data_IF_438711144257
#
_entry.id   IF_438711144257
#
_cell.length_a   1.000
_cell.length_b   1.000
_cell.length_c   1.000
_cell.angle_alpha   90.00
_cell.angle_beta   90.00
_cell.angle_gamma   90.00
#
_symmetry.space_group_name_H-M   'P 1'
#
loop_
_entity.id
_entity.type
_entity.pdbx_description
1 polymer ?
#
# COMPACT_ATOMS: atom_id res chain seq x y z
N UNK A 1 -0.92 12.06 -6.98
CA UNK A 1 0.37 10.70 -7.29
C UNK A 1 1.19 11.59 -5.60
N UNK A 2 1.98 10.38 -4.95
CA UNK A 2 2.71 11.40 -3.86
C UNK A 2 3.94 11.34 -4.56
N UNK A 3 4.68 12.16 -4.16
CA UNK A 3 5.88 13.04 -4.01
C UNK A 3 6.85 11.45 -4.02
N UNK A 4 7.13 10.87 -3.10
CA UNK A 4 7.64 9.50 -2.84
C UNK A 4 7.75 8.77 -3.92
N UNK A 5 6.02 8.71 -5.06
CA UNK A 5 6.33 7.24 -5.80
C UNK A 5 6.95 7.91 -7.26
N UNK A 6 7.37 9.32 -7.29
CA UNK A 6 8.46 9.49 -7.97
C UNK A 6 9.65 10.15 -7.89
N UNK A 7 9.96 9.78 -6.36
CA UNK A 7 11.60 9.88 -6.21
C UNK A 7 12.04 8.63 -6.43
N UNK A 8 13.13 8.74 -7.30
CA UNK A 8 13.69 7.43 -7.83
C UNK A 8 15.27 7.47 -6.43
N UNK A 9 15.56 8.35 -5.25
CA UNK A 9 16.82 7.94 -4.89
C UNK A 9 15.87 7.13 -3.58
N UNK A 10 17.18 5.90 -3.04
CA UNK A 10 16.65 4.80 -2.63
C UNK A 10 16.85 4.90 -0.70
N UNK A 11 17.45 6.37 -0.69
CA UNK A 11 17.75 6.70 0.48
C UNK A 11 16.38 7.38 1.21
N UNK A 12 16.03 7.85 -0.07
CA UNK A 12 14.58 8.57 0.64
C UNK A 12 13.61 7.72 0.83
N UNK A 13 13.16 6.04 -0.01
CA UNK A 13 12.45 5.52 0.24
C UNK A 13 12.93 4.50 1.25
N UNK A 14 14.48 4.26 2.06
CA UNK A 14 14.48 4.04 3.13
C UNK A 14 14.25 4.35 4.35
N UNK A 15 14.27 6.08 4.41
CA UNK A 15 14.00 6.70 5.69
C UNK A 15 12.72 6.70 6.22
N UNK A 16 11.78 6.83 4.91
CA UNK A 16 10.57 6.28 4.85
C UNK A 16 10.07 4.97 5.51
N UNK A 17 10.66 4.06 5.03
CA UNK A 17 10.74 2.55 5.55
C UNK A 17 10.87 2.53 6.98
N UNK A 18 12.43 3.20 7.45
CA UNK A 18 12.54 2.85 8.78
C UNK A 18 11.55 3.41 9.93
N UNK A 19 10.53 4.79 9.47
CA UNK A 19 9.90 5.30 10.53
C UNK A 19 8.02 5.00 10.29
N UNK A 20 8.03 3.34 9.29
CA UNK A 20 6.75 2.91 9.61
C UNK A 20 6.49 2.64 10.62
N UNK A 21 7.09 1.53 11.57
CA UNK A 21 6.54 1.48 12.77
C UNK A 21 6.42 2.50 13.54
N UNK A 22 6.57 3.78 13.73
CA UNK A 22 6.57 4.80 14.64
C UNK A 22 5.19 5.46 14.46
N UNK A 23 5.15 5.24 12.44
CA UNK A 23 3.82 5.99 11.97
C UNK A 23 2.82 4.57 12.62
N UNK A 24 2.78 3.91 12.13
CA UNK A 24 2.06 2.74 12.82
C UNK A 24 1.37 2.82 13.98
N UNK A 25 2.32 2.81 15.23
CA UNK A 25 2.07 3.49 16.52
C UNK A 25 1.36 4.47 16.64
N UNK A 26 1.61 5.79 15.74
CA UNK A 26 0.93 7.02 16.18
C UNK A 26 -0.24 6.71 15.51
N UNK A 27 -0.61 5.94 14.56
CA UNK A 27 -2.34 5.73 13.88
C UNK A 27 -2.76 4.81 14.91
N UNK A 28 -2.18 4.04 15.67
CA UNK A 28 -2.63 3.43 16.83
C UNK A 28 -3.00 3.93 18.21
N UNK A 29 -2.43 5.09 18.31
CA UNK A 29 -3.03 6.03 19.46
C UNK A 29 -4.35 6.61 19.56
N UNK A 30 -4.86 6.76 18.59
CA UNK A 30 -6.62 7.03 18.18
C UNK A 30 -7.56 6.25 18.01
N UNK A 31 -7.18 4.99 17.74
CA UNK A 31 -8.19 3.76 18.23
C UNK A 31 -8.21 2.78 19.81
N UNK A 32 -8.49 1.97 19.82
CA UNK A 32 -8.44 1.10 21.13
C UNK A 32 -6.46 0.76 21.08
N UNK A 33 -6.10 1.05 22.38
CA UNK A 33 -4.89 1.28 22.55
C UNK A 33 -3.91 -0.56 22.00
N UNK A 34 -3.09 -0.10 21.13
CA UNK A 34 -2.12 -1.26 20.59
C UNK A 34 -2.81 -2.26 19.70
N UNK A 35 -4.14 -2.54 19.77
CA UNK A 35 -4.37 -3.50 18.54
C UNK A 35 -4.05 -2.94 17.41
N UNK A 36 -4.41 -1.85 16.76
CA UNK A 36 -3.46 -2.13 15.46
C UNK A 36 -2.14 -2.41 15.36
N UNK A 37 -1.35 -2.07 16.28
CA UNK A 37 0.49 -2.42 16.38
C UNK A 37 -0.02 -4.13 16.42
N UNK A 38 -0.20 -4.53 17.10
CA UNK A 38 -0.08 -5.94 17.09
C UNK A 38 -0.95 -6.60 15.66
N UNK A 39 -2.19 -6.52 15.59
CA UNK A 39 -1.99 -7.15 14.15
C UNK A 39 -1.03 -6.58 12.75
N UNK A 40 -0.45 -5.65 13.20
CA UNK A 40 -0.09 -4.69 12.16
C UNK A 40 2.09 -5.58 12.27
N UNK A 41 2.11 -6.05 13.03
CA UNK A 41 3.13 -6.89 13.66
C UNK A 41 2.69 -8.08 13.36
N UNK A 42 1.66 -8.94 13.59
CA UNK A 42 1.77 -9.95 13.42
C UNK A 42 1.33 -10.45 11.77
N UNK A 43 0.98 -9.52 10.84
CA UNK A 43 0.81 -9.66 9.82
C UNK A 43 2.02 -9.70 9.04
N UNK A 44 2.79 -8.19 9.42
CA UNK A 44 4.39 -8.26 8.83
C UNK A 44 5.29 -9.00 8.94
N UNK A 45 5.27 -9.47 10.17
CA UNK A 45 6.49 -10.55 10.47
C UNK A 45 6.08 -12.25 10.80
N UNK A 46 5.04 -12.70 11.55
CA UNK A 46 4.61 -13.48 12.16
C UNK A 46 4.24 -14.88 10.96
N UNK A 47 2.59 -13.81 10.07
CA UNK A 47 2.07 -14.37 8.87
C UNK A 47 3.17 -15.04 8.04
N UNK A 48 4.26 -14.39 7.33
CA UNK A 48 5.49 -14.41 6.66
C UNK A 48 5.75 -15.34 6.74
N UNK A 49 6.18 -16.00 7.72
CA UNK A 49 6.76 -16.84 8.57
C UNK A 49 6.02 -17.88 8.65
N UNK A 50 4.79 -18.15 9.11
CA UNK A 50 3.92 -18.86 9.07
C UNK A 50 3.46 -19.66 7.49
N UNK A 51 3.46 -18.48 6.48
CA UNK A 51 2.95 -19.23 4.99
C UNK A 51 4.47 -19.79 4.63
N UNK A 52 5.04 -19.07 5.34
CA UNK A 52 7.02 -19.78 4.24
C UNK A 52 7.19 -20.69 4.69
N UNK A 53 6.88 -20.94 6.66
CA UNK A 53 7.50 -22.46 6.68
C UNK A 53 6.65 -23.78 6.61
N UNK A 54 5.65 -23.90 5.69
CA UNK A 54 4.43 -24.75 5.52
C UNK A 54 5.31 -25.42 3.95
N UNK A 55 4.82 -26.70 3.97
CA UNK A 55 5.81 -27.14 2.54
C UNK A 55 5.19 -26.78 1.57
N UNK A 56 3.63 -26.08 1.16
CA UNK A 56 2.40 -25.85 0.04
C UNK A 56 2.42 -24.29 1.01
N UNK A 57 2.72 -23.35 0.05
CA UNK A 57 2.13 -21.84 0.78
C UNK A 57 0.19 -21.90 0.83
N UNK A 58 -0.05 -21.74 1.75
CA UNK A 58 -1.49 -21.14 1.94
C UNK A 58 -1.75 -20.99 3.17
N UNK A 59 -2.85 -20.45 3.55
CA UNK A 59 -3.52 -19.46 5.05
C UNK A 59 -4.71 -20.47 5.59
N UNK A 60 -4.49 -20.51 7.13
CA UNK A 60 -5.88 -21.02 7.34
C UNK A 60 -6.74 -20.11 7.33
N UNK A 61 -8.27 -20.61 7.98
CA UNK A 61 -8.91 -19.79 8.07
C UNK A 61 -9.59 -18.67 8.72
N UNK A 62 -8.48 -19.41 10.23
CA UNK A 62 -7.95 -18.05 11.81
C UNK A 62 -7.22 -17.49 11.12
N UNK A 63 -6.01 -17.38 10.37
CA UNK A 63 -5.57 -16.38 10.08
C UNK A 63 -6.34 -15.44 8.50
N UNK A 64 -6.75 -16.08 7.67
CA UNK A 64 -7.86 -15.39 7.15
C UNK A 64 -8.65 -14.11 7.74
N UNK A 65 -9.48 -14.85 8.63
CA UNK A 65 -10.46 -14.49 9.83
C UNK A 65 -9.34 -12.63 10.39
N UNK A 66 -8.19 -13.34 11.28
CA UNK A 66 -7.41 -12.24 11.78
C UNK A 66 -6.61 -11.04 10.56
N UNK A 67 -6.86 -11.74 9.19
CA UNK A 67 -5.69 -10.62 7.91
C UNK A 67 -7.04 -9.02 8.00
N UNK A 68 -8.13 -10.08 7.94
CA UNK A 68 -9.39 -9.24 7.42
C UNK A 68 -9.74 -8.44 8.85
N UNK A 69 -9.73 -9.05 9.69
CA UNK A 69 -9.32 -7.96 11.26
C UNK A 69 -8.11 -6.75 11.25
N UNK A 70 -6.99 -7.24 10.87
CA UNK A 70 -5.97 -6.45 10.19
C UNK A 70 -6.10 -5.17 9.34
N UNK A 71 -7.07 -5.78 8.29
CA UNK A 71 -7.32 -4.96 7.20
C UNK A 71 -8.28 -3.57 7.33
N UNK A 72 -9.36 -4.30 7.88
CA UNK A 72 -10.28 -3.52 8.94
C UNK A 72 -9.84 -2.43 10.22
N UNK A 73 -8.69 -2.80 10.43
CA UNK A 73 -8.27 -1.87 11.49
C UNK A 73 -7.54 -0.73 10.99
N UNK A 74 -6.33 -1.38 10.04
CA UNK A 74 -5.77 -0.17 9.22
C UNK A 74 -6.21 0.63 8.46
N UNK A 75 -7.06 0.08 7.52
CA UNK A 75 -7.89 0.36 6.79
C UNK A 75 -9.13 1.83 7.10
N UNK A 76 -9.79 1.31 6.03
CA UNK A 76 -11.46 1.89 5.63
C UNK A 76 -12.22 0.23 6.84
N UNK A 77 -12.86 0.77 8.10
CA UNK A 77 -14.20 -0.45 8.22
C UNK A 77 -14.92 -0.64 7.60
N UNK A 78 -15.52 -1.82 7.72
CA UNK A 78 -16.60 -2.44 6.63
C UNK A 78 -17.27 -3.91 7.58
N UNK A 79 -17.85 -3.53 8.74
CA UNK A 79 -17.89 -5.03 9.66
C UNK A 79 -18.54 -6.26 9.08
N UNK A 80 -19.17 -6.04 7.86
CA UNK A 80 -20.20 -7.41 7.28
C UNK A 80 -18.78 -8.42 6.34
N UNK A 81 -17.84 -7.92 6.21
CA UNK A 81 -16.82 -8.34 5.70
C UNK A 81 -16.06 -9.61 6.70
N UNK A 82 -15.79 -9.00 7.89
CA UNK A 82 -15.42 -10.16 8.98
C UNK A 82 -15.82 -11.38 9.03
N UNK A 83 -17.88 -11.35 9.16
CA UNK A 83 -18.73 -12.17 9.21
C UNK A 83 -18.94 -12.95 8.28
N UNK A 84 -18.40 -12.66 7.05
CA UNK A 84 -18.30 -13.35 5.65
C UNK A 84 -17.40 -14.02 5.36
N UNK A 85 -15.58 -13.63 5.87
CA UNK A 85 -14.78 -14.85 6.21
C UNK A 85 -14.89 -15.53 6.45
N UNK A 86 -15.21 -15.19 7.72
CA UNK A 86 -15.34 -16.33 9.12
C UNK A 86 -16.59 -17.57 8.75
N UNK A 87 -17.41 -17.06 7.41
CA UNK A 87 -18.44 -18.34 7.44
C UNK A 87 -18.29 -19.11 6.01
N UNK A 88 -16.66 -19.08 5.91
CA UNK A 88 -16.02 -19.87 4.83
C UNK A 88 -15.33 -20.99 5.43
N UNK A 89 -15.48 -22.01 4.68
CA UNK A 89 -15.19 -23.89 5.19
C UNK A 89 -13.61 -23.94 5.44
N UNK A 90 -12.87 -24.40 6.55
CA UNK A 90 -11.25 -24.33 6.71
C UNK A 90 -10.70 -25.12 5.58
N UNK A 91 -10.89 -26.00 4.78
CA UNK A 91 -10.62 -27.12 4.23
C UNK A 91 -10.98 -26.25 2.75
N UNK A 92 -11.68 -25.12 2.52
CA UNK A 92 -11.54 -24.21 1.42
C UNK A 92 -10.98 -23.24 1.26
N UNK A 93 -10.48 -22.89 2.42
CA UNK A 93 -9.65 -21.79 2.79
C UNK A 93 -8.01 -22.07 2.47
N UNK A 94 -7.75 -23.42 2.52
CA UNK A 94 -6.72 -24.12 2.57
C UNK A 94 -6.19 -24.24 0.94
N UNK A 95 -7.40 -24.70 0.06
CA UNK A 95 -7.35 -25.75 -0.64
C UNK A 95 -7.14 -24.56 -2.03
N UNK A 96 -8.09 -23.21 -1.99
CA UNK A 96 -8.02 -21.94 -2.58
C UNK A 96 -6.96 -21.33 -2.26
N UNK A 97 -6.20 -20.83 -1.09
CA UNK A 97 -5.09 -20.26 -0.90
C UNK A 97 -3.83 -20.75 -1.14
N UNK A 98 -4.12 -22.37 -1.28
CA UNK A 98 -2.53 -23.27 -1.83
C UNK A 98 -2.68 -22.83 -3.17
N UNK A 99 -3.99 -23.01 -3.71
CA UNK A 99 -3.80 -23.22 -5.39
C UNK A 99 -3.25 -21.59 -6.39
N UNK A 100 -3.86 -20.74 -5.25
CA UNK A 100 -3.58 -19.04 -5.55
C UNK A 100 -2.07 -18.83 -5.69
N UNK A 101 -1.22 -19.43 -4.49
CA UNK A 101 -0.08 -19.45 -4.89
C UNK A 101 0.85 -20.06 -5.44
N UNK A 102 0.81 -21.62 -5.97
CA UNK A 102 0.84 -21.91 -6.93
C UNK A 102 0.48 -21.31 -8.66
N UNK A 103 -0.58 -20.41 -8.38
CA UNK A 103 -0.97 -19.66 -9.77
C UNK A 103 0.43 -18.38 -10.00
N UNK A 104 0.94 -18.01 -8.80
CA UNK A 104 2.40 -17.03 -9.10
C UNK A 104 3.03 -17.80 -10.21
N UNK A 105 3.54 -17.07 -11.21
CA UNK A 105 3.54 -15.29 -11.57
C UNK A 105 2.30 -14.79 -12.18
N UNK A 106 1.26 -15.89 -11.57
CA UNK A 106 0.07 -15.27 -12.62
C UNK A 106 -0.57 -14.73 -11.74
N UNK A 107 -0.51 -13.56 -10.90
CA UNK A 107 -1.23 -12.42 -9.73
C UNK A 107 -2.75 -12.36 -10.45
N UNK A 108 -3.26 -12.61 -11.52
CA UNK A 108 -4.49 -12.44 -12.19
C UNK A 108 -5.34 -13.61 -11.70
N UNK A 109 -4.74 -14.48 -11.89
CA UNK A 109 -5.28 -16.25 -11.52
C UNK A 109 -5.60 -15.90 -10.14
N UNK A 110 -3.99 -15.93 -9.81
CA UNK A 110 -4.17 -15.92 -8.14
C UNK A 110 -5.54 -15.10 -6.99
N UNK A 111 -5.77 -14.00 -7.84
CA UNK A 111 -6.75 -12.77 -7.09
C UNK A 111 -7.91 -13.54 -7.32
N UNK A 112 -8.16 -13.63 -8.68
CA UNK A 112 -9.28 -14.49 -9.18
C UNK A 112 -9.71 -15.61 -8.28
N UNK A 113 -8.58 -16.74 -7.93
CA UNK A 113 -8.96 -17.90 -7.20
C UNK A 113 -9.01 -16.93 -6.03
N UNK A 114 -8.38 -16.48 -4.86
CA UNK A 114 -8.96 -15.93 -3.99
C UNK A 114 -10.00 -15.44 -3.27
N UNK A 115 -10.18 -14.77 -4.33
CA UNK A 115 -11.61 -13.76 -4.32
C UNK A 115 -13.05 -14.69 -5.05
N UNK A 116 -12.79 -16.23 -4.77
CA UNK A 116 -13.94 -17.12 -5.08
C UNK A 116 -14.27 -17.34 -3.33
N UNK A 117 -13.85 -16.85 -2.68
CA UNK A 117 -13.78 -17.21 -0.95
C UNK A 117 -14.62 -15.64 -0.48
N UNK A 118 -15.61 -16.24 0.64
CA UNK A 118 -16.84 -14.94 1.27
C UNK A 118 -16.08 -14.17 1.29
N UNK A 119 -15.96 -12.87 1.14
CA UNK A 119 -15.68 -11.82 1.33
C UNK A 119 -14.31 -11.23 1.52
N UNK A 120 -13.89 -11.64 0.78
CA UNK A 120 -12.54 -11.84 -0.03
C UNK A 120 -12.73 -11.26 -1.30
N UNK A 121 -12.12 -9.99 -1.77
CA UNK A 121 -12.37 -9.39 -3.31
C UNK A 121 -11.04 -9.15 -3.46
N UNK A 122 -10.44 -8.58 -4.71
CA UNK A 122 -8.83 -8.06 -5.03
C UNK A 122 -8.16 -7.38 -3.81
N UNK A 123 -8.66 -6.47 -3.33
CA UNK A 123 -7.93 -6.07 -1.93
C UNK A 123 -7.54 -7.02 -0.86
N UNK A 124 -8.31 -8.02 -0.50
CA UNK A 124 -8.14 -9.11 0.57
C UNK A 124 -7.55 -9.60 -0.27
N UNK A 125 -7.73 -10.20 -1.00
CA UNK A 125 -6.72 -10.97 -1.88
C UNK A 125 -5.26 -10.79 -1.86
N UNK A 126 -5.43 -9.89 -2.59
CA UNK A 126 -4.07 -9.24 -2.69
C UNK A 126 -2.84 -9.24 -1.13
N UNK A 127 -3.71 -8.92 0.39
CA UNK A 127 -3.08 -8.86 1.67
C UNK A 127 -2.70 -10.46 1.60
N UNK A 128 -3.60 -11.12 1.32
CA UNK A 128 -3.31 -12.81 1.27
C UNK A 128 -1.99 -12.66 0.61
N UNK A 129 -1.60 -12.70 -1.14
CA UNK A 129 -0.84 -12.93 -1.95
C UNK A 129 0.63 -11.90 -1.09
N UNK A 130 0.41 -10.47 -0.58
CA UNK A 130 1.66 -10.12 -0.01
C UNK A 130 2.37 -10.74 1.28
N UNK A 131 1.36 -11.46 1.82
CA UNK A 131 2.25 -11.97 2.75
C UNK A 131 2.89 -13.21 2.60
N UNK A 132 2.36 -13.91 1.74
CA UNK A 132 3.22 -15.26 1.09
C UNK A 132 4.33 -15.06 0.40
N UNK A 133 4.18 -13.74 -0.20
CA UNK A 133 4.82 -13.58 -1.85
C UNK A 133 4.99 -12.02 -2.07
N UNK A 134 5.72 -11.64 -0.86
CA UNK A 134 5.75 -9.77 -0.87
C UNK A 134 7.20 -9.53 -2.15
N UNK A 135 7.87 -10.34 -2.50
CA UNK A 135 8.84 -10.11 -3.76
C UNK A 135 7.74 -10.16 -5.34
N UNK A 136 6.60 -10.58 -5.29
CA UNK A 136 6.19 -10.67 -6.46
C UNK A 136 4.59 -9.78 -6.09
N UNK A 137 4.04 -9.32 -4.94
CA UNK A 137 3.03 -8.83 -4.98
C UNK A 137 3.07 -7.89 -4.07
N UNK A 138 1.91 -6.63 -4.33
CA UNK A 138 1.85 -5.41 -3.16
C UNK A 138 0.77 -5.64 -2.70
N UNK A 139 -0.14 -5.38 -1.42
CA UNK A 139 -1.24 -5.20 -0.68
C UNK A 139 -2.13 -3.96 -1.63
N UNK A 140 -2.84 -3.95 -1.95
CA UNK A 140 -3.82 -3.20 -2.24
C UNK A 140 -4.36 -2.10 -1.48
N UNK A 141 -3.66 -1.30 -0.76
CA UNK A 141 -4.18 -0.70 0.01
C UNK A 141 -4.75 1.33 -0.36
N UNK A 142 -5.52 1.79 0.06
CA UNK A 142 -6.18 2.90 -0.68
C UNK A 142 -5.43 3.94 -0.63
N UNK A 143 -4.21 3.77 0.78
CA UNK A 143 -3.01 5.26 0.48
C UNK A 143 -2.15 4.89 -0.19
N UNK A 144 -1.84 3.56 -1.06
CA UNK A 144 -0.38 3.35 -1.85
C UNK A 144 -1.45 3.06 -3.24
N UNK A 145 -2.15 2.77 -3.19
CA UNK A 145 -3.60 3.17 -4.60
C UNK A 145 -3.03 4.61 -5.08
N UNK A 146 -3.50 5.66 -4.15
CA UNK A 146 -3.90 6.98 -4.26
C UNK A 146 -2.55 7.46 -4.47
N UNK A 147 -1.46 7.12 -4.26
CA UNK A 147 0.33 7.42 -4.46
C UNK A 147 0.27 6.96 -5.63
N UNK A 148 -0.13 5.89 -6.62
CA UNK A 148 0.40 5.62 -7.60
C UNK A 148 -0.71 6.23 -8.87
N UNK A 149 0.24 7.34 -9.71
CA UNK A 149 -0.31 7.98 -10.60
C UNK A 149 -1.03 7.14 -11.63
N UNK A 150 -2.21 8.01 -12.25
CA UNK A 150 -3.40 7.13 -13.07
C UNK A 150 -4.12 6.22 -12.50
N UNK A 151 -4.39 6.04 -11.33
CA UNK A 151 -5.14 5.30 -10.22
C UNK A 151 -5.83 5.90 -9.99
N UNK A 152 -6.31 7.18 -9.67
CA UNK A 152 -7.66 7.56 -9.40
C UNK A 152 -8.83 7.72 -10.28
N UNK A 153 -10.53 7.39 -10.31
CA UNK A 153 -10.79 6.85 -8.87
C UNK A 153 -10.21 5.46 -8.15
N UNK A 154 -9.90 5.41 -7.41
CA UNK A 154 -9.82 4.11 -6.88
C UNK A 154 -10.92 2.92 -7.27
N UNK A 155 -10.13 1.79 -7.88
CA UNK A 155 -11.29 0.68 -8.45
C UNK A 155 -11.08 -0.92 -7.89
N UNK A 156 -12.09 -1.02 -6.94
CA UNK A 156 -11.58 -2.89 -6.10
C UNK A 156 -11.73 -3.78 -7.33
N UNK A 157 -11.37 -3.70 -8.38
CA UNK A 157 -11.27 -4.83 -9.03
C UNK A 157 -9.88 -4.79 -9.64
N UNK A 158 -10.17 -6.33 -10.09
CA UNK A 158 -8.48 -7.40 -10.54
C UNK A 158 -7.80 -6.44 -11.42
N UNK A 159 -8.42 -5.78 -12.83
CA UNK A 159 -8.06 -4.93 -13.81
C UNK A 159 -6.72 -4.28 -12.70
N UNK A 160 -7.94 -3.34 -11.92
CA UNK A 160 -7.19 -1.93 -11.24
C UNK A 160 -6.31 -2.71 -10.65
N UNK A 161 -6.53 -3.85 -9.72
CA UNK A 161 -5.09 -4.19 -9.09
C UNK A 161 -3.85 -4.64 -9.83
N UNK A 162 -4.01 -5.57 -11.35
CA UNK A 162 -2.89 -5.44 -12.24
C UNK A 162 -2.44 -3.70 -12.60
N UNK A 163 -3.06 -3.00 -12.72
CA UNK A 163 -2.27 -1.93 -12.97
C UNK A 163 -1.62 -1.09 -12.21
N UNK A 164 -2.31 -1.01 -10.90
CA UNK A 164 -1.14 -0.93 -9.54
C UNK A 164 -0.44 -1.86 -9.61
N UNK A 165 0.14 -3.21 -9.31
CA UNK A 165 1.05 -3.64 -9.56
C UNK A 165 2.41 -3.69 -10.12
N UNK A 166 1.89 -3.46 -11.89
CA UNK A 166 2.84 -3.39 -12.67
C UNK A 166 3.46 -2.52 -12.66
N UNK A 167 2.83 -1.18 -12.26
CA UNK A 167 3.55 -0.03 -11.58
C UNK A 167 4.46 0.13 -10.63
N UNK A 168 3.91 -1.12 -9.17
CA UNK A 168 4.77 -1.15 -8.30
C UNK A 168 6.33 -2.04 -8.82
N UNK A 169 5.78 -2.93 -9.43
CA UNK A 169 7.62 -3.62 -9.94
C UNK A 169 7.97 -3.05 -10.72
N UNK A 170 7.36 -2.34 -11.79
CA UNK A 170 8.68 -1.23 -12.37
C UNK A 170 9.34 -0.42 -11.28
N UNK A 171 8.39 0.16 -10.06
CA UNK A 171 9.06 1.26 -9.18
C UNK A 171 10.44 0.73 -8.73
N UNK A 172 9.93 -0.71 -8.36
CA UNK A 172 10.90 -1.73 -7.47
C UNK A 172 12.14 -2.40 -8.29
N UNK A 173 12.19 -2.65 -9.32
CA UNK A 173 13.17 -2.73 -10.42
C UNK A 173 14.09 -1.57 -10.39
N UNK A 174 13.28 -0.22 -10.62
CA UNK A 174 14.13 1.25 -10.53
C UNK A 174 14.92 1.57 -9.89
N UNK A 175 14.43 1.61 -8.25
CA UNK A 175 15.21 1.22 -6.94
C UNK A 175 15.97 -0.18 -6.13
N UNK A 176 15.50 -0.83 -7.14
CA UNK A 176 16.97 -2.16 -6.76
C UNK A 176 17.84 -1.54 -7.98
N UNK A 177 17.42 -1.13 -9.07
CA UNK A 177 19.20 -0.40 -9.98
C UNK A 177 19.95 0.50 -9.15
N UNK A 178 19.07 0.97 -8.44
CA UNK A 178 20.09 2.34 -7.88
C UNK A 178 20.18 1.97 -6.32
N UNK A 179 20.07 0.87 -5.83
CA UNK A 179 20.32 0.84 -4.17
C UNK A 179 21.36 -0.38 -4.39
N UNK A 180 22.01 -0.66 -3.88
CA UNK A 180 23.28 -1.65 -3.40
C UNK A 180 22.56 -2.80 -2.93
N UNK A 181 21.66 -2.64 -1.93
CA UNK A 181 21.08 -3.84 -1.34
C UNK A 181 20.20 -4.54 -1.99
N UNK A 182 19.76 -3.58 -3.09
CA UNK A 182 18.69 -4.85 -3.94
C UNK A 182 17.81 -5.74 -3.09
N UNK A 183 17.21 -5.17 -2.20
CA UNK A 183 16.27 -6.14 -1.36
C UNK A 183 15.06 -5.44 -1.37
N UNK A 184 14.07 -4.32 -2.18
CA UNK A 184 13.19 -3.81 -2.46
C UNK A 184 12.22 -5.03 -2.99
N UNK A 185 11.15 -5.16 -2.70
CA UNK A 185 9.82 -5.67 -3.16
C UNK A 185 9.05 -4.82 -2.99
N UNK A 186 7.82 -5.23 -3.84
CA UNK A 186 6.37 -4.49 -4.01
C UNK A 186 5.78 -4.19 -3.10
N UNK A 187 5.75 -5.11 -2.00
CA UNK A 187 5.07 -5.70 -0.44
C UNK A 187 6.33 -3.79 0.28
N UNK A 188 6.99 -3.94 -0.13
CA UNK A 188 7.95 -2.44 1.12
C UNK A 188 7.70 -1.30 0.31
N UNK A 189 7.25 -1.46 -0.64
CA UNK A 189 7.20 -0.07 -1.37
C UNK A 189 5.32 0.31 -0.99
N UNK A 190 4.92 -0.54 -0.87
CA UNK A 190 3.28 -0.42 -0.28
C UNK A 190 3.29 0.43 0.81
N UNK A 191 4.22 -0.53 2.16
CA UNK A 191 4.48 0.24 3.37
C UNK A 191 5.25 1.59 3.33
N UNK A 192 5.52 2.27 2.37
CA UNK A 192 6.47 3.31 2.22
C UNK A 192 5.23 4.47 2.04
N UNK A 193 4.07 3.81 1.05
CA UNK A 193 3.65 4.71 0.38
C UNK A 193 2.50 4.94 1.43
N UNK A 194 1.99 3.77 2.02
CA UNK A 194 1.43 3.67 2.85
C UNK A 194 1.71 4.66 4.00
N UNK A 195 2.55 4.70 4.84
CA UNK A 195 3.74 5.25 6.11
C UNK A 195 3.71 6.62 5.87
N UNK A 196 4.01 7.18 4.48
CA UNK A 196 3.97 8.87 3.99
C UNK A 196 2.30 9.03 4.06
N UNK A 197 1.91 8.32 3.71
CA UNK A 197 0.01 8.75 3.52
C UNK A 197 -0.39 8.89 4.98
N UNK A 198 -0.31 8.41 5.72
CA UNK A 198 -0.91 8.47 6.68
C UNK A 198 -0.02 9.33 7.69
N UNK A 199 1.15 9.41 7.93
CA UNK A 199 1.96 10.62 8.57
C UNK A 199 1.31 11.92 7.58
N UNK A 200 1.37 12.17 6.47
CA UNK A 200 0.65 13.57 6.29
C UNK A 200 -0.65 13.91 6.66
N UNK A 201 -1.68 12.76 6.38
CA UNK A 201 -3.16 12.86 7.29
C UNK A 201 -2.93 12.87 8.27
N UNK A 202 -1.77 12.68 9.25
CA UNK A 202 -2.17 12.60 10.60
C UNK A 202 -1.02 14.17 11.29
N UNK A 203 -0.74 15.20 10.00
CA UNK A 203 0.55 15.80 10.35
C UNK A 203 1.71 15.79 10.97
N UNK A 204 2.05 13.86 11.03
CA UNK A 204 3.29 14.02 11.90
C UNK A 204 4.29 14.59 11.74
N UNK A 205 5.43 14.55 12.60
CA UNK A 205 6.71 15.53 12.56
C UNK A 205 7.39 14.67 11.48
N UNK A 206 7.39 13.15 11.94
CA UNK A 206 7.82 12.17 11.75
C UNK A 206 8.86 12.00 10.15
N UNK A 207 8.20 12.51 9.08
CA UNK A 207 8.67 12.70 7.71
C UNK A 207 8.60 14.06 6.76
N UNK A 208 8.59 14.96 7.60
CA UNK A 208 8.74 16.28 7.41
C UNK A 208 10.53 16.77 6.85
N UNK A 209 11.32 16.05 7.21
CA UNK A 209 12.57 16.08 6.76
C UNK A 209 12.74 14.67 5.79
N UNK A 210 11.95 14.47 5.17
CA UNK A 210 11.87 13.86 3.82
C UNK A 210 11.99 14.87 3.06
N UNK A 211 13.19 15.48 2.47
CA UNK A 211 12.81 16.40 1.37
C UNK A 211 12.88 15.87 0.17
N UNK A 212 11.54 15.14 -0.11
CA UNK A 212 11.30 14.93 -1.59
C UNK A 212 10.66 15.81 -2.42
N UNK A 213 12.31 16.71 -2.56
CA UNK A 213 12.08 17.89 -3.49
C UNK A 213 10.48 17.52 -4.81
N UNK A 214 9.96 18.66 -4.46
CA UNK A 214 9.08 18.93 -5.31
C UNK A 214 9.24 19.51 -6.43
N UNK A 215 9.29 18.02 -7.64
CA UNK A 215 9.40 18.69 -9.15
C UNK A 215 8.56 19.81 -9.64
N UNK A 216 9.08 20.98 -9.19
CA UNK A 216 8.59 22.75 -9.12
C UNK A 216 9.22 23.10 -11.09
N UNK A 217 8.07 22.16 -11.85
CA UNK A 217 8.19 22.76 -12.97
C UNK A 217 9.15 24.04 -13.30
N UNK A 218 10.37 24.13 -14.21
CA UNK A 218 10.76 25.63 -14.73
C UNK A 218 10.48 26.37 -15.24
N UNK A 219 9.45 27.11 -14.97
CA UNK A 219 9.11 28.11 -15.91
C UNK A 219 10.57 29.04 -15.83
N UNK A 220 10.86 28.87 -17.04
CA UNK A 220 11.93 29.83 -18.31
C UNK A 220 11.49 30.93 -18.01
N UNK A 221 12.19 32.12 -17.60
CA UNK A 221 12.20 33.69 -17.57
C UNK A 221 11.36 34.43 -18.94
N UNK A 222 10.74 35.32 -18.66
CA UNK A 222 11.44 36.58 -19.73
C UNK A 222 10.88 37.52 -18.95
N UNK A 223 12.00 38.69 -18.71
CA UNK A 223 12.13 40.07 -18.48
C UNK A 223 11.92 41.17 -19.56
N UNK A 224 10.51 41.64 -19.19
CA UNK A 224 10.22 42.88 -19.54
C UNK A 224 9.37 44.01 -18.80
N UNK A 225 9.67 45.26 -18.45
CA UNK A 225 8.73 46.38 -18.22
C UNK A 225 7.60 46.32 -18.80
N UNK A 226 6.82 47.18 -17.62
CA UNK A 226 6.54 48.79 -17.50
C UNK A 226 5.35 49.19 -17.24
N UNK A 227 5.35 50.54 -16.87
CA UNK A 227 4.52 51.06 -16.36
C UNK A 227 3.09 51.32 -15.27
N UNK A 228 2.97 51.49 -14.61
CA UNK A 228 1.47 52.16 -13.54
C UNK A 228 1.45 53.75 -14.99
N UNK A 229 -0.06 53.93 -15.36
CA UNK A 229 -0.50 54.92 -14.65
C UNK A 229 -1.95 54.95 -13.91
N UNK A 230 -1.93 55.63 -13.26
CA UNK A 230 -3.05 56.40 -12.10
C UNK A 230 -4.32 57.09 -13.01
N UNK A 231 -5.17 57.10 -13.26
CA UNK A 231 -6.38 58.30 -12.93
C UNK A 231 -7.61 57.47 -13.66
N UNK A 232 -9.08 57.62 -13.73
CA UNK A 232 -9.95 59.14 -12.51
C UNK A 232 -11.31 58.57 -11.94
N UNK A 233 -12.02 58.89 -11.58
CA UNK A 233 -12.96 58.88 -11.25
C UNK A 233 -14.37 59.70 -12.36
N UNK A 234 -15.03 58.98 -12.27
CA UNK A 234 -16.22 60.34 -12.46
C UNK A 234 -17.67 59.53 -12.63
N UNK A 235 -18.37 59.98 -11.59
CA UNK A 235 -19.91 60.25 -11.85
C UNK A 235 -21.08 59.51 -12.63
N UNK A 236 -22.06 59.09 -12.82
CA UNK A 236 -23.11 59.22 -12.84
C UNK A 236 -24.18 58.84 -11.99
#
# INVERSE_FOLDING_TARGET
MSALFACEEPATWRSVYEKYWDVVEAKAKGKKPGKLLNLDKWYQTELPTLISSRPDKHVTLLELVKLMEWKLTRGKFRPRLQQLVASNGEDTVEKCSRKAFNLLPDVQAAIAELSSLKGVGPATASAVLAAGAPEQTAFMSDEAMESVPGLKPIQYTAKHYALYLGKMVERTEKLNKADPQQDWTPHRLELCLWALTIATQQQLPLLKDVDVKDGAAEKCSDPDTDQRPRKRVKTR
#
